data_IF_019782687724
#
_entry.id   IF_019782687724
#
_cell.length_a   1.000
_cell.length_b   1.000
_cell.length_c   1.000
_cell.angle_alpha   90.00
_cell.angle_beta   90.00
_cell.angle_gamma   90.00
#
_symmetry.space_group_name_H-M   'P 1'
#
loop_
_entity.id
_entity.type
_entity.pdbx_description
1 polymer ?
#
# COMPACT_ATOMS: atom_id res chain seq x y z
N UNK A 1 15.72 -9.35 7.40
CA UNK A 1 14.99 -9.21 6.09
C UNK A 1 16.23 -8.12 5.38
N UNK A 2 16.23 -8.82 4.29
CA UNK A 2 17.11 -8.27 3.31
C UNK A 2 15.61 -7.24 2.58
N UNK A 3 15.75 -5.77 2.13
CA UNK A 3 15.73 -4.84 1.97
C UNK A 3 16.31 -4.54 0.76
N UNK A 4 15.18 -4.19 -0.53
CA UNK A 4 15.61 -3.72 -1.81
C UNK A 4 15.20 -1.93 -1.81
N UNK A 5 16.04 -1.57 -2.42
CA UNK A 5 15.22 0.22 -2.64
C UNK A 5 13.99 -0.22 -4.12
N UNK A 6 13.29 -0.49 -3.92
CA UNK A 6 12.26 -0.34 -5.42
C UNK A 6 12.04 0.81 -5.97
N UNK A 7 13.18 1.45 -6.45
CA UNK A 7 13.31 2.71 -7.30
C UNK A 7 12.41 3.12 -8.08
N UNK A 8 11.61 2.38 -9.13
CA UNK A 8 10.92 2.88 -10.12
C UNK A 8 10.02 3.05 -9.55
N UNK A 9 9.49 2.50 -7.93
CA UNK A 9 8.15 3.22 -7.19
C UNK A 9 8.99 5.03 -6.38
N UNK A 10 9.82 4.88 -5.92
CA UNK A 10 10.27 5.61 -5.26
C UNK A 10 10.79 6.49 -5.88
N UNK A 11 10.85 6.77 -7.56
CA UNK A 11 11.57 7.95 -8.38
C UNK A 11 9.73 8.53 -8.61
N UNK A 12 8.26 7.48 -9.04
CA UNK A 12 7.08 8.16 -9.31
C UNK A 12 6.85 8.81 -8.13
N UNK A 13 7.42 8.64 -6.58
CA UNK A 13 6.75 9.33 -5.27
C UNK A 13 7.36 10.61 -5.11
N UNK A 14 8.23 10.74 -5.79
CA UNK A 14 9.65 11.88 -5.87
C UNK A 14 9.16 12.96 -6.89
N UNK A 15 8.68 12.25 -8.44
CA UNK A 15 8.00 13.19 -9.06
C UNK A 15 6.91 13.53 -8.81
N UNK A 16 6.04 13.01 -8.14
CA UNK A 16 4.74 13.95 -7.84
C UNK A 16 4.80 14.50 -6.37
N UNK A 17 5.85 14.90 -5.71
CA UNK A 17 6.32 15.22 -4.53
C UNK A 17 5.89 16.56 -4.61
N UNK A 18 4.76 17.44 -3.97
CA UNK A 18 4.36 18.93 -3.94
C UNK A 18 3.61 19.09 -5.05
N UNK A 19 2.88 18.29 -5.89
CA UNK A 19 1.98 18.44 -6.49
C UNK A 19 0.60 18.33 -5.48
N UNK A 20 -0.55 19.44 -6.10
CA UNK A 20 -1.81 19.41 -5.16
C UNK A 20 -2.58 17.87 -5.18
N UNK A 21 -2.35 17.14 -5.94
CA UNK A 21 -2.86 15.57 -5.23
C UNK A 21 -3.09 15.04 -4.58
N UNK A 22 -3.93 14.36 -3.92
CA UNK A 22 -3.76 12.94 -2.71
C UNK A 22 -3.03 11.63 -3.25
N UNK A 23 -1.90 11.52 -3.02
CA UNK A 23 -1.18 10.62 -3.45
C UNK A 23 -1.42 9.09 -2.93
N UNK A 24 -2.14 8.43 -3.48
CA UNK A 24 -2.54 7.18 -2.74
C UNK A 24 -1.90 6.03 -3.47
N UNK A 25 -1.28 5.54 -2.60
CA UNK A 25 -0.59 4.21 -2.53
C UNK A 25 -1.36 2.23 -2.79
N UNK A 26 -1.93 2.29 -3.87
CA UNK A 26 -2.57 0.71 -3.54
C UNK A 26 -1.78 -0.11 -3.37
N UNK A 27 -2.32 -1.50 -3.49
CA UNK A 27 -1.57 -2.69 -3.85
C UNK A 27 -2.08 -3.93 -2.69
N UNK A 28 -2.23 -5.10 -3.13
CA UNK A 28 -2.63 -5.84 -2.76
C UNK A 28 -1.65 -6.62 -1.10
N UNK A 29 -2.37 -6.81 -0.04
CA UNK A 29 -1.90 -6.99 1.09
C UNK A 29 -0.58 -7.46 1.18
N UNK A 30 0.55 -6.99 1.88
CA UNK A 30 2.17 -7.10 1.69
C UNK A 30 2.42 -7.03 1.02
N UNK A 31 2.37 -6.33 -0.18
CA UNK A 31 3.15 -6.31 -1.39
C UNK A 31 4.13 -4.91 -1.36
N UNK A 32 4.91 -4.73 -0.05
CA UNK A 32 5.11 -3.40 0.43
C UNK A 32 5.33 -2.35 0.49
N UNK A 33 3.88 -1.65 0.55
CA UNK A 33 3.38 -0.40 0.39
C UNK A 33 4.04 0.23 2.01
N UNK A 34 3.91 -0.17 2.91
CA UNK A 34 4.45 0.29 3.84
C UNK A 34 6.23 0.52 4.08
N UNK A 35 7.17 -0.36 3.44
CA UNK A 35 8.28 -0.20 3.23
C UNK A 35 8.45 0.86 2.36
N UNK A 36 7.89 0.54 1.12
CA UNK A 36 7.72 1.89 0.38
C UNK A 36 7.48 3.23 0.93
N UNK A 37 6.91 3.44 1.77
CA UNK A 37 6.73 4.51 2.43
C UNK A 37 7.44 5.03 3.43
N UNK A 38 8.46 4.04 4.09
CA UNK A 38 9.47 4.41 5.24
C UNK A 38 11.01 4.64 4.02
N UNK A 39 10.55 3.94 2.74
CA UNK A 39 11.83 4.49 2.38
C UNK A 39 11.87 6.23 1.63
N UNK A 40 10.56 6.60 1.06
CA UNK A 40 10.05 7.57 0.82
C UNK A 40 10.22 8.88 1.95
N UNK A 41 9.67 8.32 3.23
CA UNK A 41 10.12 9.39 4.38
C UNK A 41 11.56 9.56 4.59
N UNK A 42 11.80 8.33 4.51
CA UNK A 42 13.66 8.83 4.71
C UNK A 42 14.35 9.54 3.72
N UNK A 43 13.63 9.67 2.66
CA UNK A 43 14.69 10.10 1.42
C UNK A 43 13.91 11.64 1.51
N UNK A 44 12.45 12.24 2.00
CA UNK A 44 12.76 13.25 2.68
C UNK A 44 13.27 13.97 3.65
N UNK A 45 13.69 13.09 5.02
CA UNK A 45 14.33 13.35 5.82
C UNK A 45 15.83 13.63 5.42
N UNK A 46 16.21 13.08 4.39
CA UNK A 46 17.82 13.50 3.92
C UNK A 46 17.72 14.83 3.11
N UNK A 47 16.67 15.04 2.19
CA UNK A 47 16.98 15.70 1.24
C UNK A 47 16.31 17.17 1.52
N UNK A 48 15.20 17.05 2.58
CA UNK A 48 14.27 18.48 2.96
C UNK A 48 14.16 18.36 4.29
N UNK A 49 15.53 18.62 5.10
CA UNK A 49 15.54 18.30 6.55
C UNK A 49 15.02 19.43 7.35
N UNK A 50 14.11 20.02 6.92
CA UNK A 50 12.94 21.15 7.69
C UNK A 50 11.77 20.94 7.71
N UNK A 51 11.69 19.50 6.65
CA UNK A 51 10.07 19.16 6.30
C UNK A 51 9.53 18.72 8.14
N UNK A 52 8.01 18.88 8.00
CA UNK A 52 7.82 18.33 9.27
C UNK A 52 6.80 17.13 8.27
N UNK A 53 7.06 15.39 9.13
CA UNK A 53 6.71 14.60 8.57
C UNK A 53 5.88 14.16 10.01
N UNK A 54 4.29 14.31 9.88
CA UNK A 54 3.56 14.11 10.30
C UNK A 54 3.34 11.95 9.88
N UNK A 55 3.43 11.20 10.30
CA UNK A 55 2.94 9.60 10.17
C UNK A 55 1.99 9.03 11.18
N UNK A 56 0.91 8.03 10.80
CA UNK A 56 0.04 7.47 11.33
C UNK A 56 0.05 6.09 10.84
N UNK A 57 0.17 4.78 11.47
CA UNK A 57 -0.27 3.94 11.24
C UNK A 57 -0.82 3.52 11.69
N UNK A 58 -2.31 2.80 11.33
CA UNK A 58 -3.94 2.26 11.92
C UNK A 58 -3.54 0.70 12.19
N UNK A 59 -2.14 0.17 11.93
CA UNK A 59 -1.59 -0.97 12.50
C UNK A 59 -1.30 -1.13 13.88
N UNK A 60 -0.82 -0.14 13.96
CA UNK A 60 -0.20 0.53 15.41
C UNK A 60 -1.28 0.41 16.77
N UNK A 61 -1.54 -0.05 17.87
CA UNK A 61 -2.29 0.22 19.03
C UNK A 61 -2.12 1.70 19.10
N UNK A 62 -1.20 2.82 18.78
CA UNK A 62 -0.78 3.95 19.65
C UNK A 62 -1.62 4.77 18.92
N UNK A 63 -2.30 4.51 17.60
CA UNK A 63 -2.74 5.16 16.79
C UNK A 63 -4.83 4.98 17.20
N UNK A 64 -5.06 4.02 17.85
CA UNK A 64 -6.21 3.20 18.03
C UNK A 64 -7.28 4.90 18.12
N UNK A 65 -6.67 5.99 19.24
CA UNK A 65 -7.32 7.52 19.34
C UNK A 65 -8.08 8.11 18.39
N UNK A 66 -7.29 7.45 16.60
CA UNK A 66 -7.93 8.09 16.24
C UNK A 66 -8.38 7.57 15.01
N UNK A 67 -9.16 6.14 15.01
CA UNK A 67 -10.17 5.89 14.21
C UNK A 67 -11.16 6.43 13.65
N UNK A 68 -11.51 7.76 13.81
CA UNK A 68 -12.32 8.63 13.70
C UNK A 68 -11.92 9.67 12.14
N UNK A 69 -12.57 9.72 11.73
CA UNK A 69 -12.24 11.41 10.65
C UNK A 69 -11.91 12.66 11.46
N UNK A 70 -12.81 12.78 12.51
CA UNK A 70 -12.86 14.07 13.33
C UNK A 70 -11.69 13.72 14.52
N UNK A 71 -11.05 12.90 14.66
CA UNK A 71 -9.62 12.50 15.69
C UNK A 71 -8.67 12.93 14.79
N UNK A 72 -8.43 12.07 13.40
CA UNK A 72 -7.42 12.35 12.67
C UNK A 72 -7.31 13.62 11.72
N UNK A 73 -8.42 14.12 12.10
CA UNK A 73 -8.41 15.55 11.16
C UNK A 73 -7.34 16.66 12.21
N UNK A 74 -8.17 16.31 13.54
CA UNK A 74 -7.87 17.51 14.89
C UNK A 74 -6.33 17.31 14.91
N UNK A 75 -6.24 15.62 14.71
CA UNK A 75 -4.64 15.08 15.14
C UNK A 75 -3.65 15.87 14.36
N UNK A 76 -3.77 15.97 12.68
CA UNK A 76 -2.94 16.69 11.73
C UNK A 76 -2.96 18.37 12.05
N UNK A 77 -4.13 18.85 12.09
CA UNK A 77 -4.34 20.27 12.23
C UNK A 77 -2.91 20.48 13.70
N UNK A 78 -3.17 19.92 14.83
CA UNK A 78 -2.44 20.20 15.93
C UNK A 78 -0.80 20.19 15.33
N UNK A 79 -0.48 19.10 14.72
CA UNK A 79 1.40 18.84 14.04
C UNK A 79 1.54 20.06 12.85
N UNK A 80 0.93 20.99 12.57
CA UNK A 80 1.18 21.44 11.48
C UNK A 80 2.46 22.31 12.04
N UNK A 81 2.84 22.84 10.98
CA UNK A 81 4.04 23.20 11.14
C UNK A 81 4.12 24.57 9.89
N UNK A 82 3.77 25.95 10.61
CA UNK A 82 3.91 26.89 9.85
C UNK A 82 5.50 27.52 9.44
N UNK A 83 5.23 27.73 7.98
CA UNK A 83 6.71 27.80 7.16
C UNK A 83 7.86 26.79 6.65
N UNK A 84 6.93 25.75 6.90
CA UNK A 84 7.61 24.50 6.63
C UNK A 84 6.65 23.43 5.44
N UNK A 85 7.31 22.90 4.89
CA UNK A 85 6.44 21.60 3.64
C UNK A 85 6.29 20.97 4.75
N UNK A 86 5.17 20.58 4.61
CA UNK A 86 4.25 19.49 6.07
C UNK A 86 4.22 18.53 5.15
N UNK A 87 4.65 17.03 5.31
CA UNK A 87 3.94 15.75 4.64
C UNK A 87 3.18 15.16 5.71
N UNK A 88 1.92 14.38 5.28
CA UNK A 88 1.57 13.78 5.75
C UNK A 88 1.21 12.08 5.19
N UNK A 89 1.77 10.87 6.19
CA UNK A 89 1.41 9.41 5.71
C UNK A 89 0.63 9.07 6.93
N UNK A 90 -0.70 7.87 6.00
CA UNK A 90 -1.25 7.33 6.59
C UNK A 90 -1.48 5.79 6.18
N UNK A 91 -0.49 4.95 6.63
CA UNK A 91 -1.08 3.69 6.69
C UNK A 91 -2.29 2.94 7.25
N UNK A 92 -2.78 2.17 5.80
CA UNK A 92 -4.40 1.30 6.19
C UNK A 92 -5.02 2.52 6.30
N UNK A 93 -5.48 3.60 5.95
CA UNK A 93 -6.03 4.62 6.00
C UNK A 93 -8.20 3.93 5.76
N UNK A 94 -7.83 2.83 5.83
CA UNK A 94 -9.41 2.55 5.64
C UNK A 94 -10.16 1.46 7.02
N UNK A 95 -8.92 1.77 8.15
CA UNK A 95 -9.44 1.58 9.49
C UNK A 95 -9.97 2.80 10.07
N UNK A 96 -9.88 4.10 9.71
CA UNK A 96 -10.20 5.29 9.95
C UNK A 96 -11.74 5.23 9.32
N UNK A 97 -13.05 4.89 10.02
CA UNK A 97 -14.18 6.03 10.03
C UNK A 97 -14.58 7.34 9.40
N UNK A 98 -15.06 7.30 8.52
CA UNK A 98 -15.32 8.35 7.29
C UNK A 98 -13.78 9.12 6.90
N UNK A 99 -12.64 8.48 7.08
CA UNK A 99 -11.61 9.18 6.28
C UNK A 99 -11.20 10.06 5.59
N UNK A 100 -12.43 9.61 4.76
CA UNK A 100 -12.90 10.58 3.16
C UNK A 100 -12.91 12.04 3.65
N UNK A 101 -13.49 12.48 4.45
CA UNK A 101 -13.61 13.81 5.41
C UNK A 101 -12.78 14.29 5.84
N UNK A 102 -11.51 13.57 6.40
CA UNK A 102 -11.00 14.16 7.05
C UNK A 102 -9.65 14.51 6.01
N UNK A 103 -9.76 13.22 4.62
CA UNK A 103 -8.67 13.61 4.03
C UNK A 103 -9.20 14.81 3.21
N UNK A 104 -10.61 15.05 2.66
CA UNK A 104 -10.67 16.10 2.23
C UNK A 104 -10.36 17.75 2.38
N UNK A 105 -10.88 17.70 3.71
CA UNK A 105 -10.93 18.65 4.78
C UNK A 105 -9.59 19.16 4.87
N UNK A 106 -8.62 18.34 5.45
CA UNK A 106 -6.69 18.58 5.08
C UNK A 106 -6.08 18.78 3.92
N UNK A 107 -6.77 18.65 2.33
CA UNK A 107 -6.66 18.99 0.98
C UNK A 107 -7.03 19.80 0.96
N UNK A 108 -8.08 20.39 1.21
CA UNK A 108 -8.78 21.55 0.85
C UNK A 108 -7.95 22.91 1.35
N UNK A 109 -7.27 22.58 2.66
CA UNK A 109 -6.42 23.96 3.42
C UNK A 109 -5.60 23.80 2.53
N UNK A 110 -4.56 23.18 1.66
CA UNK A 110 -3.68 23.12 0.97
C UNK A 110 -2.57 23.21 2.07
N UNK A 111 -2.54 22.92 2.71
CA UNK A 111 -1.08 22.54 3.86
C UNK A 111 -0.27 21.71 4.03
N UNK A 112 -0.79 20.99 3.29
CA UNK A 112 -0.05 19.19 3.24
C UNK A 112 0.10 18.81 1.95
N UNK A 113 1.04 17.91 2.00
CA UNK A 113 1.27 17.23 0.96
C UNK A 113 0.93 15.29 1.11
N UNK A 114 -0.28 15.27 0.86
CA UNK A 114 -0.49 14.04 1.77
C UNK A 114 -0.51 12.77 0.83
N UNK A 115 -0.07 11.33 1.41
CA UNK A 115 0.12 10.49 1.16
C UNK A 115 -0.81 9.07 2.05
N UNK A 116 -1.46 8.22 1.21
CA UNK A 116 -2.39 7.46 2.14
C UNK A 116 -2.35 6.17 1.45
N UNK A 117 -1.79 5.01 2.39
CA UNK A 117 -1.99 3.56 1.83
C UNK A 117 -3.46 3.10 2.43
N UNK A 118 -3.56 2.13 1.65
CA UNK A 118 -4.51 1.15 1.76
C UNK A 118 -4.65 -0.73 0.83
N UNK A 119 -5.26 -1.24 1.66
CA UNK A 119 -5.51 -2.88 0.69
C UNK A 119 -6.22 -2.32 -0.76
N UNK A 120 -6.06 -2.83 -1.81
CA UNK A 120 -6.75 -2.70 -2.92
C UNK A 120 -8.19 -2.88 -3.28
N UNK A 121 -8.81 -4.14 -2.07
CA UNK A 121 -9.99 -4.34 -1.82
C UNK A 121 -11.07 -2.87 -1.33
N UNK A 122 -10.24 -1.81 -0.73
CA UNK A 122 -10.90 -0.87 0.12
C UNK A 122 -11.15 0.33 -0.79
N UNK A 123 -9.28 0.27 -1.59
CA UNK A 123 -9.42 1.88 -2.23
C UNK A 123 -9.25 1.52 -3.61
N UNK A 124 -10.03 0.76 -4.50
CA UNK A 124 -10.47 0.61 -5.62
C UNK A 124 -10.49 1.96 -6.51
N UNK A 125 -10.04 2.33 -7.70
CA UNK A 125 -9.43 3.36 -8.36
C UNK A 125 -11.02 4.07 -8.75
N UNK A 126 -12.37 2.90 -8.70
CA UNK A 126 -13.47 3.82 -8.90
C UNK A 126 -14.06 4.15 -7.73
N UNK A 127 -13.50 4.03 -7.03
CA UNK A 127 -13.84 4.87 -5.13
C UNK A 127 -13.26 5.39 -5.20
N UNK A 128 -11.83 5.78 -5.71
CA UNK A 128 -11.32 6.56 -5.11
C UNK A 128 -11.58 7.97 -5.52
N UNK A 129 -12.32 7.85 -6.77
CA UNK A 129 -12.74 9.03 -8.08
C UNK A 129 -14.29 9.48 -7.39
N UNK A 130 -14.52 8.50 -6.47
CA UNK A 130 -16.17 9.25 -5.98
C UNK A 130 -15.84 10.01 -4.61
N UNK A 131 -14.86 9.05 -3.72
CA UNK A 131 -14.26 9.65 -2.55
C UNK A 131 -14.04 10.58 -2.58
N UNK A 132 -12.94 11.24 -3.72
CA UNK A 132 -11.68 12.32 -3.65
C UNK A 132 -12.33 13.40 -4.83
N UNK A 133 -13.32 12.83 -6.11
CA UNK A 133 -13.83 13.64 -6.91
C UNK A 133 -12.57 13.75 -8.05
N UNK A 134 -11.63 13.23 -7.99
CA UNK A 134 -10.53 12.61 -8.72
C UNK A 134 -9.70 13.72 -9.10
N UNK A 135 -8.96 14.00 -7.24
CA UNK A 135 -7.93 14.51 -7.05
C UNK A 135 -7.37 13.92 -6.48
N UNK A 136 -6.58 12.51 -7.09
CA UNK A 136 -6.11 11.59 -6.61
C UNK A 136 -4.73 11.02 -7.66
N UNK A 137 -3.42 10.64 -7.34
CA UNK A 137 -2.43 10.17 -8.23
C UNK A 137 -2.59 9.00 -7.43
N UNK A 138 -2.48 7.77 -8.26
CA UNK A 138 -2.46 6.14 -8.14
C UNK A 138 -1.52 6.13 -8.16
N UNK A 139 -0.32 5.11 -6.95
CA UNK A 139 0.60 4.38 -7.24
C UNK A 139 0.13 2.80 -7.13
N UNK A 140 0.15 2.05 -7.88
CA UNK A 140 0.29 0.69 -7.61
C UNK A 140 1.14 -0.32 -7.35
N UNK A 141 1.28 -0.76 -6.40
CA UNK A 141 2.91 -1.40 -5.59
C UNK A 141 1.87 -2.88 -5.92
N UNK A 142 2.66 -3.72 -7.17
CA UNK A 142 2.88 -4.95 -7.37
C UNK A 142 3.92 -5.37 -6.26
N UNK A 143 3.49 -6.89 -5.86
CA UNK A 143 4.18 -8.20 -5.24
C UNK A 143 5.79 -7.54 -6.60
N UNK A 144 7.26 -8.37 -5.89
CA UNK A 144 8.53 -8.00 -6.74
C UNK A 144 7.72 -8.45 -8.21
N UNK A 145 8.40 -7.72 -9.36
CA UNK A 145 9.14 -7.87 -10.74
C UNK A 145 10.11 -9.17 -10.53
N UNK A 146 10.35 -9.31 -11.71
CA UNK A 146 11.19 -10.36 -11.90
C UNK A 146 12.76 -9.55 -11.67
N UNK A 147 12.45 -8.33 -12.10
CA UNK A 147 14.10 -7.26 -11.84
C UNK A 147 14.21 -7.24 -10.33
N UNK A 148 13.55 -7.05 -9.42
CA UNK A 148 13.25 -6.70 -8.01
C UNK A 148 13.43 -8.45 -7.68
N UNK A 149 13.25 -9.31 -8.15
CA UNK A 149 13.93 -10.76 -7.63
C UNK A 149 15.06 -10.76 -8.00
N UNK A 150 15.58 -10.94 -8.65
CA UNK A 150 17.33 -10.92 -9.19
C UNK A 150 18.07 -10.33 -8.76
N UNK A 151 17.68 -8.44 -7.91
CA UNK A 151 18.27 -7.65 -7.59
C UNK A 151 17.84 -8.36 -5.56
N UNK A 152 17.10 -8.67 -5.22
CA UNK A 152 17.08 -8.97 -4.10
C UNK A 152 17.82 -10.46 -3.59
N UNK A 153 17.89 -11.64 -4.85
CA UNK A 153 18.70 -12.48 -4.74
C UNK A 153 20.08 -12.03 -4.99
N UNK A 154 20.23 -11.44 -5.91
CA UNK A 154 21.31 -10.82 -6.11
C UNK A 154 21.90 -12.26 -7.30
N UNK A 155 21.21 -12.53 -8.18
CA UNK A 155 21.57 -13.43 -9.03
C UNK A 155 22.14 -13.07 -10.31
N UNK A 156 23.35 -14.05 -10.54
CA UNK A 156 24.16 -13.90 -11.95
C UNK A 156 23.17 -14.63 -13.13
N UNK A 157 22.66 -15.62 -13.00
CA UNK A 157 22.27 -16.65 -13.70
C UNK A 157 20.58 -16.44 -13.91
N UNK A 158 20.10 -15.50 -14.76
CA UNK A 158 18.81 -14.83 -14.95
C UNK A 158 17.83 -15.72 -15.73
N UNK A 159 18.72 -17.01 -16.07
CA UNK A 159 17.73 -17.97 -17.03
C UNK A 159 16.87 -19.16 -15.69
N UNK A 160 17.83 -19.65 -14.90
CA UNK A 160 18.00 -20.15 -13.82
C UNK A 160 17.50 -19.72 -12.96
N UNK A 161 17.22 -18.41 -12.44
CA UNK A 161 16.55 -17.71 -11.72
C UNK A 161 15.30 -17.55 -12.50
N UNK A 162 14.33 -17.23 -13.67
CA UNK A 162 13.42 -17.15 -14.16
C UNK A 162 12.41 -18.33 -14.17
N UNK A 163 12.80 -19.57 -14.03
CA UNK A 163 11.92 -20.60 -13.32
C UNK A 163 11.64 -20.76 -12.41
N UNK A 164 12.52 -20.50 -11.40
CA UNK A 164 12.02 -20.13 -9.75
C UNK A 164 11.34 -18.72 -9.44
N UNK A 165 11.76 -17.84 -10.72
CA UNK A 165 10.80 -16.54 -10.17
C UNK A 165 9.07 -17.02 -10.59
N UNK A 166 8.67 -17.82 -11.68
CA UNK A 166 7.33 -18.22 -11.98
C UNK A 166 7.27 -19.85 -11.09
N UNK A 167 7.81 -20.54 -10.28
CA UNK A 167 7.38 -21.15 -9.02
C UNK A 167 7.01 -20.51 -7.74
N UNK A 168 8.13 -19.98 -7.60
CA UNK A 168 7.69 -18.92 -5.86
C UNK A 168 7.25 -17.53 -6.09
N UNK A 169 7.12 -17.05 -7.01
CA UNK A 169 6.29 -15.26 -7.40
C UNK A 169 6.95 -14.46 -6.97
N UNK A 170 5.77 -13.23 -6.74
CA UNK A 170 6.97 -12.28 -6.59
C UNK A 170 6.84 -12.05 -4.74
N UNK A 171 5.44 -12.76 -4.02
CA UNK A 171 5.65 -12.32 -2.77
C UNK A 171 7.15 -12.28 -1.85
N UNK A 172 7.31 -11.34 -1.60
CA UNK A 172 8.81 -10.79 -1.05
C UNK A 172 8.90 -11.51 0.31
N UNK A 173 7.49 -11.76 0.92
CA UNK A 173 7.16 -12.21 2.65
C UNK A 173 7.48 -13.91 2.69
N UNK A 174 7.30 -14.56 1.46
CA UNK A 174 7.54 -15.87 1.08
C UNK A 174 8.74 -16.36 1.35
N UNK A 175 9.53 -15.65 0.78
CA UNK A 175 11.03 -15.72 0.54
C UNK A 175 12.03 -15.91 2.07
N UNK A 176 11.29 -15.41 3.13
CA UNK A 176 11.49 -16.03 4.67
C UNK A 176 12.02 -16.98 5.12
N UNK A 177 10.74 -17.74 4.49
CA UNK A 177 11.04 -19.37 4.92
C UNK A 177 12.07 -20.28 3.87
N UNK A 178 12.28 -20.97 4.38
CA UNK A 178 12.93 -22.01 3.67
C UNK A 178 12.80 -23.09 2.73
N UNK A 179 11.54 -23.77 3.54
CA UNK A 179 10.89 -24.37 2.76
C UNK A 179 10.02 -24.59 1.56
N UNK A 180 9.78 -24.99 0.53
CA UNK A 180 9.00 -24.33 -0.63
C UNK A 180 7.31 -24.57 -0.19
N UNK A 181 7.44 -25.82 0.28
CA UNK A 181 5.64 -25.47 1.27
C UNK A 181 5.04 -24.64 2.38
N UNK A 182 6.45 -24.41 2.94
CA UNK A 182 5.63 -23.18 4.15
C UNK A 182 5.67 -22.05 3.24
N UNK A 183 6.74 -21.98 2.15
CA UNK A 183 6.09 -20.85 0.85
C UNK A 183 4.85 -20.53 0.23
N UNK A 184 4.15 -21.74 -0.28
CA UNK A 184 3.48 -22.09 -0.35
C UNK A 184 2.01 -21.88 0.49
N UNK A 185 1.96 -21.79 1.77
CA UNK A 185 1.36 -22.17 2.83
C UNK A 185 0.71 -20.28 3.42
N UNK A 186 2.15 -19.62 3.16
CA UNK A 186 2.37 -18.07 3.22
C UNK A 186 1.38 -17.23 2.20
N UNK A 187 1.82 -17.87 1.08
CA UNK A 187 1.03 -17.26 -0.33
C UNK A 187 -0.77 -17.47 0.17
N UNK A 188 -0.90 -18.94 0.32
CA UNK A 188 -2.36 -19.03 0.35
C UNK A 188 -3.18 -18.43 1.78
N UNK A 189 -2.25 -18.38 2.65
CA UNK A 189 -2.69 -17.26 4.02
C UNK A 189 -2.81 -16.08 3.50
N UNK A 190 -1.91 -15.34 2.40
CA UNK A 190 -2.09 -13.73 2.07
C UNK A 190 -3.62 -14.10 1.19
N UNK A 191 -3.52 -14.79 0.59
CA UNK A 191 -4.40 -14.90 -0.79
C UNK A 191 -6.42 -15.13 -0.11
N UNK A 192 -6.03 -16.01 0.93
CA UNK A 192 -7.61 -16.43 1.58
C UNK A 192 -7.80 -15.18 2.21
N UNK A 193 -6.42 -14.66 3.14
CA UNK A 193 -6.76 -12.38 3.63
C UNK A 193 -7.57 -12.08 2.96
N UNK A 194 -7.02 -11.79 1.49
CA UNK A 194 -7.62 -10.38 0.52
C UNK A 194 -8.72 -11.22 0.22
N UNK A 195 -9.22 -12.01 -0.48
CA UNK A 195 -10.83 -12.98 -0.67
C UNK A 195 -11.80 -13.16 0.22
N UNK A 196 -11.43 -13.72 1.56
CA UNK A 196 -12.33 -13.57 2.75
C UNK A 196 -12.32 -12.62 3.39
N UNK A 197 -11.37 -12.01 3.66
CA UNK A 197 -11.75 -10.93 4.82
C UNK A 197 -11.20 -9.43 3.95
N UNK A 198 -10.93 -9.23 3.04
CA UNK A 198 -11.01 -7.48 2.24
C UNK A 198 -12.61 -7.77 0.86
N UNK A 199 -12.57 -8.85 0.39
CA UNK A 199 -13.46 -8.39 -0.66
C UNK A 199 -15.02 -9.24 0.03
N UNK A 200 -14.81 -10.34 0.63
CA UNK A 200 -15.91 -10.87 0.91
C UNK A 200 -16.78 -9.55 1.86
N UNK A 201 -15.75 -9.20 3.22
CA UNK A 201 -16.18 -7.98 4.06
C UNK A 201 -16.80 -6.62 3.33
N UNK A 202 -16.18 -6.38 2.43
CA UNK A 202 -16.40 -4.89 1.69
C UNK A 202 -17.97 -5.20 0.41
N UNK A 203 -18.16 -6.08 0.07
CA UNK A 203 -19.50 -6.35 -0.64
C UNK A 203 -20.23 -6.77 -0.09
N UNK A 204 -20.38 -7.35 1.16
CA UNK A 204 -21.15 -8.73 1.93
C UNK A 204 -21.45 -9.49 1.23
N UNK A 205 -20.38 -10.78 0.86
CA UNK A 205 -20.95 -11.49 0.30
C UNK A 205 -21.41 -12.68 0.94
N UNK A 206 -22.52 -13.55 0.33
CA UNK A 206 -23.21 -14.54 1.81
C UNK A 206 -22.95 -15.94 0.81
N UNK A 207 -22.92 -16.01 -0.36
CA UNK A 207 -22.60 -17.21 -1.06
C UNK A 207 -21.15 -17.29 -1.18
N UNK A 208 -20.26 -18.33 -0.24
CA UNK A 208 -19.34 -18.67 -0.05
C UNK A 208 -18.51 -19.93 -1.35
N UNK A 209 -19.72 -21.04 -1.10
CA UNK A 209 -19.00 -21.45 -3.18
C UNK A 209 -19.31 -21.01 -4.48
N UNK A 210 -19.88 -19.89 -4.70
CA UNK A 210 -20.31 -19.56 -5.34
C UNK A 210 -18.70 -18.78 -5.28
N UNK A 211 -18.18 -17.98 -4.39
CA UNK A 211 -16.90 -17.37 -5.01
C UNK A 211 -15.71 -18.06 -4.95
N UNK A 212 -15.66 -19.04 -3.98
CA UNK A 212 -14.34 -20.30 -4.40
C UNK A 212 -15.20 -21.12 -6.23
N UNK A 213 -15.85 -21.22 -6.52
CA UNK A 213 -16.09 -21.37 -7.94
C UNK A 213 -15.37 -20.53 -9.05
N UNK A 214 -15.68 -19.27 -8.35
CA UNK A 214 -15.33 -18.02 -9.82
C UNK A 214 -13.90 -17.43 -9.20
N UNK A 215 -13.26 -17.73 -8.16
CA UNK A 215 -12.17 -17.57 -7.95
C UNK A 215 -11.41 -19.12 -8.53
N UNK A 216 -11.79 -20.30 -8.64
CA UNK A 216 -10.84 -21.50 -9.06
C UNK A 216 -11.37 -20.76 -10.77
N UNK A 217 -12.13 -20.75 -11.78
CA UNK A 217 -12.81 -20.42 -12.78
C UNK A 217 -11.20 -19.29 -13.29
N UNK A 218 -11.50 -17.88 -12.34
CA UNK A 218 -10.51 -17.18 -12.36
C UNK A 218 -9.21 -17.33 -12.94
N UNK A 219 -8.48 -18.48 -11.94
CA UNK A 219 -7.34 -18.90 -11.90
C UNK A 219 -6.99 -20.02 -13.49
N UNK A 220 -8.02 -21.02 -13.33
CA UNK A 220 -8.25 -21.74 -14.76
C UNK A 220 -7.62 -20.84 -15.82
N UNK A 221 -8.45 -19.71 -15.89
CA UNK A 221 -8.73 -18.47 -17.38
C UNK A 221 -7.46 -17.27 -17.18
N UNK A 222 -6.73 -17.33 -16.09
CA UNK A 222 -5.56 -16.18 -16.06
C UNK A 222 -4.89 -15.84 -17.51
N UNK A 223 -4.51 -16.66 -18.53
CA UNK A 223 -3.86 -16.54 -19.86
C UNK A 223 -4.93 -16.52 -21.11
N UNK A 224 -6.49 -16.99 -21.08
CA UNK A 224 -7.05 -16.95 -21.91
C UNK A 224 -7.73 -15.60 -22.31
#
# INVERSE_FOLDING_TARGET
MKIIQRQNYLDKLIGVMGTPDIKVITGVRRSGKSKLLEAFKKYISDYIPTANIIHINFNLPEYDHLLTWRALYDYAKQRYVDGVDNFIFIDEIQMCAGFEKAINGLHASEQYDIYITGSNAFLLSSDLATLFTGRTFEIKVFPFSFAEYVQYFEVTDTFTAFDKYLTEGGMAGSYLYKDMNDRYDYIADVFNTLIVRDIRKKYNLRNLPLMDRLVDFLMDNISN
#
